data_IF_903587200764
#
_entry.id   IF_903587200764
#
_cell.length_a   1.000
_cell.length_b   1.000
_cell.length_c   1.000
_cell.angle_alpha   90.00
_cell.angle_beta   90.00
_cell.angle_gamma   90.00
#
_symmetry.space_group_name_H-M   'P 1'
#
loop_
_entity.id
_entity.type
_entity.pdbx_description
1 polymer ?
#
# COMPACT_ATOMS: atom_id res chain seq x y z
N UNK A 1 3.41 -3.07 -16.67
CA UNK A 1 3.16 -4.06 -15.19
C UNK A 1 3.14 -5.20 -16.02
N UNK A 2 3.40 -6.38 -15.32
CA UNK A 2 4.08 -7.87 -15.20
C UNK A 2 2.45 -8.71 -14.50
N UNK A 3 2.43 -9.90 -14.67
CA UNK A 3 1.64 -10.64 -13.80
C UNK A 3 1.90 -10.90 -12.73
N UNK A 4 3.35 -10.71 -11.90
CA UNK A 4 3.76 -10.84 -10.84
C UNK A 4 3.96 -9.88 -9.64
N UNK A 5 3.77 -8.75 -10.61
CA UNK A 5 3.40 -7.14 -9.89
C UNK A 5 2.08 -7.01 -9.63
N UNK A 6 0.89 -7.47 -10.53
CA UNK A 6 -0.33 -7.37 -10.20
C UNK A 6 -0.40 -8.17 -9.50
N UNK A 7 -0.05 -9.31 -9.45
CA UNK A 7 -0.36 -10.25 -8.13
C UNK A 7 -0.11 -9.95 -6.85
N UNK A 8 1.27 -9.39 -6.67
CA UNK A 8 1.91 -8.50 -5.45
C UNK A 8 0.62 -7.19 -5.14
N UNK A 9 0.19 -6.56 -5.84
CA UNK A 9 -0.77 -5.79 -5.72
C UNK A 9 -1.95 -5.70 -5.00
N UNK A 10 -2.56 -6.80 -5.49
CA UNK A 10 -3.93 -7.24 -5.46
C UNK A 10 -3.53 -7.96 -3.98
N UNK A 11 -2.46 -8.78 -3.64
CA UNK A 11 -2.24 -9.53 -2.20
C UNK A 11 -2.31 -8.05 -1.14
N UNK A 12 -1.72 -7.13 -1.53
CA UNK A 12 -1.58 -6.04 -1.00
C UNK A 12 -3.10 -5.45 -0.27
N UNK A 13 -3.50 -5.40 -1.64
CA UNK A 13 -5.23 -4.81 -1.51
C UNK A 13 -5.88 -5.35 -0.15
N UNK A 14 -6.25 -6.86 -0.26
CA UNK A 14 -6.62 -8.04 0.25
C UNK A 14 -6.14 -7.72 1.96
N UNK A 15 -4.61 -7.93 2.04
CA UNK A 15 -4.29 -7.82 3.43
C UNK A 15 -4.55 -6.09 3.89
N UNK A 16 -4.23 -4.77 3.04
CA UNK A 16 -4.88 -3.92 3.59
C UNK A 16 -6.40 -4.05 4.02
N UNK A 17 -7.42 -4.41 3.50
CA UNK A 17 -8.48 -4.28 3.92
C UNK A 17 -9.32 -5.79 4.77
N UNK A 18 -8.35 -6.68 5.36
CA UNK A 18 -8.70 -7.61 6.37
C UNK A 18 -7.70 -7.24 7.72
N UNK A 19 -7.14 -6.11 7.57
CA UNK A 19 -5.91 -5.47 8.84
C UNK A 19 -6.75 -6.17 9.41
N UNK A 20 -5.94 -6.62 10.80
CA UNK A 20 -6.86 -7.00 12.21
C UNK A 20 -7.16 -6.14 12.81
N UNK A 21 -7.87 -5.98 13.72
CA UNK A 21 -8.21 -5.30 14.85
C UNK A 21 -7.69 -4.57 15.59
N UNK A 22 -6.53 -5.45 16.25
CA UNK A 22 -5.63 -4.99 16.97
C UNK A 22 -4.78 -3.47 16.45
N UNK A 23 -4.91 -3.48 15.22
CA UNK A 23 -4.73 -1.88 15.02
C UNK A 23 -5.94 -1.13 14.58
N UNK A 24 -5.78 -0.11 15.29
CA UNK A 24 -7.04 1.26 15.55
C UNK A 24 -7.72 1.23 14.24
N UNK A 25 -8.73 1.40 14.00
CA UNK A 25 -9.70 1.90 12.68
C UNK A 25 -9.54 3.36 12.89
N UNK A 26 -9.55 4.13 11.83
CA UNK A 26 -9.57 5.82 11.69
C UNK A 26 -10.31 5.75 10.19
N UNK A 27 -11.45 6.82 10.61
CA UNK A 27 -11.69 7.22 9.50
C UNK A 27 -11.03 7.93 8.58
N UNK A 28 -11.18 8.52 7.53
CA UNK A 28 -10.25 9.49 6.66
C UNK A 28 -10.20 10.78 7.54
N UNK A 29 -10.82 11.42 8.32
CA UNK A 29 -10.97 12.98 8.83
C UNK A 29 -10.24 12.27 10.00
N UNK A 30 -9.59 11.24 11.02
CA UNK A 30 -8.85 11.40 11.59
C UNK A 30 -7.63 10.41 11.67
N UNK A 31 -7.48 9.97 10.08
CA UNK A 31 -6.67 9.27 9.67
C UNK A 31 -4.78 9.74 9.80
N UNK A 32 -4.25 9.18 10.04
CA UNK A 32 -3.02 9.73 10.17
C UNK A 32 -2.23 9.75 8.92
N UNK A 33 -2.75 8.77 7.71
CA UNK A 33 -2.47 8.38 6.35
C UNK A 33 -3.99 9.34 5.59
N UNK A 34 -3.42 9.98 4.29
CA UNK A 34 -4.59 10.77 3.90
C UNK A 34 -4.42 10.12 2.23
N UNK A 35 -4.03 9.01 2.22
CA UNK A 35 -3.95 8.53 0.94
C UNK A 35 -3.96 8.90 -0.51
N UNK A 36 -5.43 9.20 -0.44
CA UNK A 36 -6.27 9.77 -1.09
C UNK A 36 -5.90 11.18 -2.18
N UNK A 37 -5.00 11.69 -1.45
CA UNK A 37 -4.07 13.08 -1.71
C UNK A 37 -2.87 12.89 -2.09
N UNK A 38 -2.33 11.48 -2.29
CA UNK A 38 -1.10 11.36 -2.52
C UNK A 38 -0.98 12.39 -3.85
N UNK A 39 0.37 13.31 -4.00
CA UNK A 39 1.00 13.79 -4.65
C UNK A 39 2.30 13.99 -4.66
N UNK A 40 3.09 14.12 -5.65
CA UNK A 40 4.39 14.55 -5.78
C UNK A 40 4.61 16.11 -5.49
N UNK A 41 6.03 16.66 -5.12
CA UNK A 41 6.36 18.19 -5.43
C UNK A 41 6.96 18.29 -6.36
N UNK A 42 6.96 19.77 -7.48
CA UNK A 42 7.33 19.42 -8.23
C UNK A 42 8.50 19.65 -8.15
N UNK A 43 9.23 20.48 -7.11
CA UNK A 43 10.36 20.67 -6.66
C UNK A 43 10.93 19.52 -6.65
N UNK A 44 10.31 18.30 -5.37
CA UNK A 44 11.02 16.89 -5.56
C UNK A 44 11.37 16.30 -6.79
N UNK A 45 10.57 16.23 -7.77
CA UNK A 45 10.73 15.89 -9.06
C UNK A 45 11.41 16.04 -9.91
N UNK A 46 11.78 17.66 -9.85
CA UNK A 46 13.14 18.19 -10.72
C UNK A 46 14.13 17.80 -9.94
N UNK A 47 14.67 18.02 -8.33
CA UNK A 47 15.68 17.68 -8.24
C UNK A 47 15.79 16.08 -7.78
N UNK A 48 15.05 15.28 -7.39
CA UNK A 48 15.37 13.70 -7.34
C UNK A 48 15.01 12.59 -8.50
N UNK A 49 14.07 13.53 -9.39
CA UNK A 49 12.93 12.45 -10.59
C UNK A 49 11.82 11.51 -10.17
N UNK A 50 11.17 11.64 -11.07
CA UNK A 50 9.98 10.38 -10.35
C UNK A 50 10.31 9.34 -9.46
N UNK A 51 11.00 8.58 -9.28
CA UNK A 51 10.92 7.60 -8.37
C UNK A 51 11.66 8.46 -7.13
N UNK A 52 12.58 9.33 -7.21
CA UNK A 52 13.04 9.94 -6.02
C UNK A 52 12.00 10.87 -5.19
N UNK A 53 11.25 11.56 -5.72
CA UNK A 53 9.92 12.44 -5.15
C UNK A 53 9.02 11.08 -4.69
N UNK A 54 8.24 10.24 -5.22
CA UNK A 54 7.55 9.16 -5.13
C UNK A 54 8.24 8.72 -3.67
N UNK A 55 9.36 8.47 -3.78
CA UNK A 55 10.06 7.91 -2.37
C UNK A 55 10.35 8.75 -0.95
N UNK A 56 10.52 9.30 -1.07
CA UNK A 56 10.89 10.96 -0.58
C UNK A 56 9.13 10.98 -0.18
N UNK A 57 8.01 10.73 -0.86
CA UNK A 57 6.89 11.43 -0.25
C UNK A 57 6.32 9.49 0.42
N UNK A 58 6.30 8.91 0.42
CA UNK A 58 5.94 7.20 1.04
C UNK A 58 6.61 7.60 2.44
N UNK A 59 8.35 7.97 2.34
CA UNK A 59 8.94 7.85 3.72
C UNK A 59 8.42 9.23 4.57
N UNK A 60 7.52 10.27 3.94
CA UNK A 60 6.90 11.30 4.72
C UNK A 60 5.96 10.34 5.46
N UNK A 61 4.78 9.65 4.74
CA UNK A 61 3.52 9.18 4.85
C UNK A 61 4.13 8.29 6.08
N UNK A 62 4.64 6.80 5.54
CA UNK A 62 5.43 5.62 5.72
C UNK A 62 6.27 5.43 7.22
N UNK A 63 6.99 6.57 6.71
CA UNK A 63 8.16 6.39 8.38
C UNK A 63 9.77 5.70 6.64
N UNK A 64 10.48 6.06 7.47
CA UNK A 64 12.06 5.73 6.74
C UNK A 64 11.87 4.14 6.94
N UNK A 65 13.19 3.59 5.96
CA UNK A 65 12.73 1.92 6.00
C UNK A 65 13.86 1.46 6.63
N UNK A 66 14.65 2.54 7.50
CA UNK A 66 16.23 1.88 7.93
C UNK A 66 15.99 1.45 8.92
N UNK A 67 15.13 0.50 10.27
CA UNK A 67 14.84 -0.48 10.61
C UNK A 67 14.06 -1.96 10.33
N UNK A 68 14.21 -1.77 9.17
CA UNK A 68 12.56 -2.98 8.78
C UNK A 68 11.92 -2.27 7.93
N UNK A 69 10.66 -3.39 7.69
CA UNK A 69 9.45 -2.60 6.98
C UNK A 69 8.75 -1.88 7.75
N UNK A 70 8.11 -1.28 7.54
CA UNK A 70 7.45 -0.08 7.74
C UNK A 70 5.90 -0.59 9.04
N UNK A 71 5.48 -0.69 9.91
CA UNK A 71 4.68 -0.72 10.96
C UNK A 71 3.40 0.53 10.40
N UNK A 72 2.87 0.03 10.32
CA UNK A 72 1.29 0.70 10.12
C UNK A 72 0.53 0.92 11.77
N UNK A 73 0.44 1.87 11.87
CA UNK A 73 -0.12 2.82 12.73
C UNK A 73 -1.40 2.60 12.83
N UNK A 74 -2.19 2.32 11.70
CA UNK A 74 -4.05 2.59 12.02
C UNK A 74 -4.34 1.52 10.63
N UNK A 75 -5.82 1.13 10.57
CA UNK A 75 -5.92 0.37 9.21
C UNK A 75 -7.30 1.45 8.95
N UNK A 76 -7.42 1.41 7.53
CA UNK A 76 -8.73 2.31 7.34
C UNK A 76 -8.36 2.97 5.95
N UNK A 77 -9.80 3.66 5.59
CA UNK A 77 -9.78 4.46 4.31
C UNK A 77 -9.03 4.79 4.17
N UNK A 78 -7.51 5.80 4.88
CA UNK A 78 -6.89 6.46 4.79
C UNK A 78 -5.32 5.65 4.44
N UNK A 79 -5.60 4.76 4.80
CA UNK A 79 -4.15 3.73 4.18
C UNK A 79 -3.88 2.85 3.21
N UNK A 80 -5.51 2.45 2.54
CA UNK A 80 -5.79 1.79 1.56
C UNK A 80 -5.73 2.39 0.27
N UNK A 81 -5.44 3.90 -0.35
CA UNK A 81 -5.33 3.92 -1.43
C UNK A 81 -3.83 3.96 -1.78
N UNK A 82 -2.81 3.51 -0.73
CA UNK A 82 -1.26 3.79 -0.99
C UNK A 82 -1.21 2.38 -2.16
N UNK A 83 -2.19 1.43 -2.35
CA UNK A 83 -2.15 0.64 -3.57
C UNK A 83 -1.98 1.47 -4.82
N UNK A 84 -3.23 2.00 -4.63
CA UNK A 84 -3.73 2.61 -6.19
C UNK A 84 -2.43 3.54 -6.71
N UNK A 85 -2.12 3.93 -5.24
CA UNK A 85 -0.53 4.82 -5.74
C UNK A 85 0.60 4.35 -6.48
N UNK A 86 1.09 2.91 -5.87
CA UNK A 86 1.79 2.06 -6.32
C UNK A 86 1.54 1.64 -7.56
N UNK A 87 0.37 1.49 -7.78
CA UNK A 87 -0.40 0.61 -9.01
C UNK A 87 -0.04 1.70 -10.39
N UNK A 88 -0.20 2.66 -9.89
CA UNK A 88 -0.14 4.14 -10.57
C UNK A 88 1.09 4.50 -11.24
N UNK A 89 2.16 4.38 -10.17
CA UNK A 89 3.62 4.75 -10.75
C UNK A 89 4.39 3.30 -10.84
N UNK A 90 4.14 1.85 -10.74
CA UNK A 90 4.55 0.39 -10.99
C UNK A 90 3.97 0.39 -12.69
N UNK A 91 3.12 1.40 -13.02
CA UNK A 91 2.93 0.89 -14.69
C UNK A 91 3.51 1.85 -15.54
N UNK A 92 3.97 3.08 -14.89
CA UNK A 92 4.64 4.31 -15.44
C UNK A 92 6.13 3.33 -15.50
N UNK A 93 6.55 3.38 -14.34
CA UNK A 93 8.03 2.58 -13.91
C UNK A 93 8.15 1.40 -13.64
N UNK A 94 7.17 0.44 -14.65
CA UNK A 94 7.49 -0.70 -14.16
C UNK A 94 9.05 -1.95 -13.92
N UNK A 95 10.09 -1.33 -14.16
CA UNK A 95 11.50 -1.69 -13.69
C UNK A 95 11.25 -1.31 -12.56
N UNK A 96 10.92 -0.15 -11.30
CA UNK A 96 11.42 0.51 -10.45
C UNK A 96 11.95 -0.54 -9.42
N UNK A 97 12.99 -0.31 -8.95
CA UNK A 97 13.92 -1.09 -7.83
C UNK A 97 13.46 -0.87 -6.63
N UNK A 98 12.76 0.38 -6.34
CA UNK A 98 12.26 1.19 -5.26
C UNK A 98 11.06 1.03 -5.29
N UNK A 99 10.12 1.10 -5.88
CA UNK A 99 8.80 0.80 -6.29
C UNK A 99 8.12 -0.35 -5.79
N UNK A 100 9.04 -1.40 -6.65
CA UNK A 100 9.02 -2.89 -5.79
C UNK A 100 9.00 -2.95 -4.77
N UNK A 101 10.50 -2.50 -4.08
CA UNK A 101 10.64 -2.76 -2.45
C UNK A 101 9.56 -2.25 -1.81
N UNK A 102 9.23 -0.73 -2.22
CA UNK A 102 7.99 -0.65 -0.88
C UNK A 102 6.72 -1.33 -1.31
N UNK A 103 6.11 -2.37 -2.31
CA UNK A 103 5.46 -2.85 -2.57
C UNK A 103 5.75 -4.44 -1.71
N UNK A 104 6.80 -4.55 -1.67
CA UNK A 104 7.29 -6.15 -0.99
C UNK A 104 7.59 -5.32 0.25
N UNK A 105 7.65 -4.30 1.10
CA UNK A 105 8.26 -4.04 2.16
C UNK A 105 6.07 -3.93 2.86
N UNK A 106 5.63 -2.94 2.28
CA UNK A 106 4.36 -3.10 3.17
C UNK A 106 3.43 -4.79 2.98
N UNK A 107 3.83 -5.78 1.93
CA UNK A 107 3.33 -6.66 2.25
C UNK A 107 4.13 -7.57 3.31
N UNK A 108 5.05 -7.29 3.78
CA UNK A 108 5.65 -7.69 4.72
C UNK A 108 5.43 -7.15 6.37
N UNK A 109 4.55 -6.08 6.04
CA UNK A 109 4.38 -5.34 7.46
C UNK A 109 2.93 -5.39 7.82
N UNK A 110 2.15 -5.51 6.30
CA UNK A 110 1.12 -6.10 6.70
C UNK A 110 1.00 -7.90 7.29
N UNK A 111 1.75 -8.81 7.08
CA UNK A 111 1.70 -9.92 7.54
C UNK A 111 2.54 -10.07 8.76
N UNK A 112 3.22 -8.97 8.98
CA UNK A 112 3.22 -8.96 10.72
C UNK A 112 2.80 -8.78 11.55
N UNK A 113 1.28 -7.67 10.90
CA UNK A 113 0.32 -7.05 11.59
C UNK A 113 -0.73 -8.59 12.06
N UNK A 114 -0.55 -9.53 10.79
CA UNK A 114 -1.65 -10.57 10.91
C UNK A 114 -1.01 -11.43 11.89
N UNK A 115 0.34 -11.45 11.88
CA UNK A 115 0.91 -12.42 12.97
C UNK A 115 1.19 -11.92 14.26
N UNK A 116 1.54 -10.57 15.00
CA UNK A 116 1.44 -10.09 15.83
C UNK A 116 0.26 -10.21 16.65
N UNK A 117 -0.80 -10.20 15.86
CA UNK A 117 -2.44 -10.43 15.77
C UNK A 117 -2.34 -11.90 16.51
N UNK A 118 -1.91 -12.76 16.27
CA UNK A 118 -1.84 -14.23 16.23
C UNK A 118 -3.14 -14.63 14.78
N UNK A 119 -3.20 -13.54 14.23
CA UNK A 119 -4.65 -13.97 13.04
C UNK A 119 -3.73 -14.83 11.91
N UNK A 120 -4.46 -15.87 11.08
CA UNK A 120 -4.17 -16.07 10.02
C UNK A 120 -4.42 -15.23 8.96
N UNK A 121 -3.47 -15.30 7.67
CA UNK A 121 -3.53 -14.38 6.37
C UNK A 121 -4.56 -14.76 5.89
N UNK A 122 -4.81 -13.41 5.36
CA UNK A 122 -6.29 -13.72 4.52
C UNK A 122 -5.78 -14.27 2.79
N UNK A 123 -6.89 -15.19 2.44
CA UNK A 123 -6.55 -16.38 1.44
C UNK A 123 -6.94 -15.55 0.36
N UNK A 124 -5.38 -15.42 -0.42
CA UNK A 124 -5.44 -14.30 -1.45
C UNK A 124 -5.88 -15.24 -2.89
N UNK A 125 -6.34 -16.02 -3.02
CA UNK A 125 -6.54 -16.95 -3.61
C UNK A 125 -8.31 -16.26 -4.29
N UNK A 126 -8.31 -15.93 -3.29
CA UNK A 126 -10.12 -15.55 -3.50
C UNK A 126 -10.18 -14.24 -3.83
N UNK A 127 -10.28 -13.44 -4.31
CA UNK A 127 -10.25 -11.98 -4.98
C UNK A 127 -11.76 -12.23 -6.12
N UNK A 128 -12.50 -11.38 -5.49
CA UNK A 128 -13.83 -12.02 -6.07
C UNK A 128 -14.06 -11.92 -7.65
N UNK A 129 -14.22 -12.49 -8.30
CA UNK A 129 -14.83 -13.10 -9.63
C UNK A 129 -15.97 -12.35 -9.29
N UNK A 130 -15.75 -10.87 -10.53
CA UNK A 130 -17.37 -10.17 -11.03
C UNK A 130 -18.26 -9.99 -9.66
N UNK A 131 -18.62 -8.21 -9.52
CA UNK A 131 -19.65 -7.96 -8.52
C UNK A 131 -20.23 -7.11 -10.32
N UNK A 132 -20.16 -7.97 -11.69
CA UNK A 132 -21.05 -7.36 -12.85
C UNK A 132 -22.20 -8.29 -12.34
N UNK A 133 -23.08 -7.81 -12.57
CA UNK A 133 -25.09 -8.57 -12.87
C UNK A 133 -25.14 -8.96 -11.13
N UNK A 134 -25.77 -7.76 -10.56
CA UNK A 134 -27.85 -8.42 -10.47
C UNK A 134 -28.00 -7.14 -9.95
N UNK A 135 -29.54 -6.60 -10.70
CA UNK A 135 -30.15 -5.66 -10.39
C UNK A 135 -30.08 -4.56 -10.61
N UNK A 136 -31.40 -4.14 -11.90
CA UNK A 136 -32.99 -5.01 -12.23
C UNK A 136 -33.10 -3.38 -12.96
#
# INVERSE_FOLDING_TARGET
>A
MDSGTRSKLNKLRIYLDHLPNSLLFRGSAESDYSFEFFGIQDEDEEDLGLEGAVNHQLEIWLGHRNNGPVKFKERGPGLSPVVTVLENYLNDSPGSVILMKWLDDLICSAQQAFENAKHLLPDVSLAPVLLGFLMG
#
